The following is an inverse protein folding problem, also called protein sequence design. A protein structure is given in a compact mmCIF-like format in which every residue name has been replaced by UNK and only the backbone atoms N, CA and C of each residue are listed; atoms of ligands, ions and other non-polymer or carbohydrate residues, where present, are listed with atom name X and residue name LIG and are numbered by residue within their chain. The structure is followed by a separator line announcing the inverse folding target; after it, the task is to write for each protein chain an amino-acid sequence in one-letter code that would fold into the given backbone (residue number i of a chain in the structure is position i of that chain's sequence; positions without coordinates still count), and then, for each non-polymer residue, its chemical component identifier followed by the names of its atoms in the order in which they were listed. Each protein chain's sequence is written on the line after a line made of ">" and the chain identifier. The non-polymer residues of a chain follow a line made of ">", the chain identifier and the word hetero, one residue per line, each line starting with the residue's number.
data_IF_118161787461
#
_entry.id   IF_118161787461
#
_cell.length_a   1.000
_cell.length_b   1.000
_cell.length_c   1.000
_cell.angle_alpha   90.00
_cell.angle_beta   90.00
_cell.angle_gamma   90.00
#
_symmetry.space_group_name_H-M   'P 1'
#
loop_
_entity.id
_entity.type
_entity.pdbx_description
1 polymer ?
#
# COMPACT_ATOMS: atom_id res chain seq x y z
N UNK A 1 18.83 22.64 -22.10
CA UNK A 1 17.64 21.96 -23.05
C UNK A 1 17.34 20.69 -21.69
N UNK A 2 16.56 20.71 -20.92
CA UNK A 2 15.75 19.39 -20.15
C UNK A 2 15.00 18.67 -21.39
N UNK A 3 15.33 17.41 -21.64
CA UNK A 3 14.76 16.52 -22.29
C UNK A 3 13.91 16.14 -20.97
N UNK A 4 12.54 16.34 -21.03
CA UNK A 4 11.66 15.88 -20.00
C UNK A 4 12.00 14.16 -19.85
N UNK A 5 12.54 13.63 -19.30
CA UNK A 5 12.27 11.98 -19.33
C UNK A 5 11.56 11.48 -18.41
N UNK A 6 10.48 10.97 -19.78
CA UNK A 6 9.20 10.40 -19.69
C UNK A 6 9.43 9.45 -18.36
N UNK A 7 8.89 9.22 -17.21
CA UNK A 7 8.84 8.46 -16.31
C UNK A 7 9.05 7.12 -16.64
N UNK A 8 9.80 6.12 -16.37
CA UNK A 8 9.94 4.70 -16.65
C UNK A 8 8.59 4.33 -16.29
N UNK A 9 8.45 2.55 -16.48
CA UNK A 9 7.54 1.99 -15.74
C UNK A 9 7.75 1.45 -14.10
N UNK A 10 8.94 1.64 -13.88
CA UNK A 10 9.80 1.39 -12.41
C UNK A 10 9.75 2.63 -11.86
N UNK A 11 10.09 3.65 -12.47
CA UNK A 11 9.78 5.39 -11.73
C UNK A 11 8.49 5.06 -11.41
N UNK A 12 7.41 4.91 -12.01
CA UNK A 12 6.20 4.93 -11.84
C UNK A 12 5.78 3.90 -10.28
N UNK A 13 6.36 2.58 -10.53
CA UNK A 13 6.14 1.59 -9.12
C UNK A 13 6.98 2.16 -7.70
N UNK A 14 7.74 2.76 -8.31
CA UNK A 14 8.76 3.68 -7.45
C UNK A 14 7.94 4.60 -6.46
N UNK A 15 7.36 5.52 -7.24
CA UNK A 15 6.04 6.33 -7.05
C UNK A 15 4.78 6.16 -6.22
N UNK A 16 4.14 5.30 -6.70
CA UNK A 16 3.35 3.92 -6.09
C UNK A 16 3.54 3.54 -4.47
N UNK A 17 4.58 3.20 -4.39
CA UNK A 17 5.02 2.35 -3.46
C UNK A 17 5.40 3.35 -2.55
N UNK A 18 6.42 4.73 -2.27
CA UNK A 18 6.29 6.09 -1.91
C UNK A 18 4.79 6.34 -1.58
N UNK A 19 3.71 6.33 -2.20
CA UNK A 19 2.60 6.93 -1.63
C UNK A 19 2.09 5.51 -0.57
N UNK A 20 1.91 4.39 -1.44
CA UNK A 20 1.66 3.54 -0.57
C UNK A 20 2.23 3.39 1.14
N UNK A 21 3.84 3.84 0.92
CA UNK A 21 4.57 4.04 2.49
C UNK A 21 4.09 4.81 3.03
N UNK A 22 3.65 6.30 2.76
CA UNK A 22 3.29 7.24 3.36
C UNK A 22 2.07 7.02 4.22
N UNK A 23 0.78 6.06 3.23
CA UNK A 23 -0.52 5.66 4.33
C UNK A 23 -0.11 4.93 5.10
N UNK A 24 0.54 4.14 5.03
CA UNK A 24 1.34 3.09 6.22
C UNK A 24 1.42 3.50 7.44
N UNK A 25 2.60 4.49 7.14
CA UNK A 25 3.04 5.47 8.30
C UNK A 25 1.63 6.49 8.65
N UNK A 26 1.00 6.87 8.11
CA UNK A 26 -0.37 7.29 9.12
C UNK A 26 -0.90 6.61 9.81
N UNK A 27 -0.77 5.12 9.07
CA UNK A 27 -1.99 3.72 9.75
C UNK A 27 -1.15 3.35 11.20
N UNK A 28 -0.14 3.48 11.37
CA UNK A 28 0.97 3.07 11.83
C UNK A 28 0.91 4.40 13.10
N UNK A 29 0.78 5.44 13.13
CA UNK A 29 0.54 6.85 13.77
C UNK A 29 -0.85 6.60 14.75
N UNK A 30 -1.72 6.29 13.91
CA UNK A 30 -3.08 6.23 14.46
C UNK A 30 -3.57 4.83 14.99
N UNK A 31 -2.79 3.62 15.02
CA UNK A 31 -2.91 2.69 15.67
C UNK A 31 -2.00 2.86 17.10
N UNK A 32 -0.73 3.89 17.05
CA UNK A 32 -0.31 3.44 18.04
C UNK A 32 -0.92 4.51 18.94
N UNK A 33 -1.50 5.88 18.71
CA UNK A 33 -2.28 6.61 19.57
C UNK A 33 -3.65 6.28 19.63
N UNK A 34 -4.16 4.94 19.23
CA UNK A 34 -5.74 3.91 19.95
C UNK A 34 -5.39 3.36 20.97
N UNK A 35 -3.76 3.11 20.84
CA UNK A 35 -3.13 2.43 22.31
C UNK A 35 -2.22 3.50 23.29
N UNK A 36 -2.39 4.17 23.02
CA UNK A 36 -2.04 5.69 24.28
C UNK A 36 -2.49 6.59 24.55
N UNK A 37 -3.23 7.35 23.80
CA UNK A 37 -4.06 8.62 24.40
C UNK A 37 -5.14 8.47 23.75
N UNK A 38 -6.06 7.52 23.33
CA UNK A 38 -6.98 7.70 22.23
C UNK A 38 -8.27 7.65 23.63
N UNK A 39 -9.03 8.93 23.60
CA UNK A 39 -10.11 9.16 24.88
C UNK A 39 -10.81 7.98 24.98
N UNK A 40 -11.57 7.49 25.73
CA UNK A 40 -13.15 6.64 25.98
C UNK A 40 -13.92 6.80 24.72
N UNK A 41 -14.35 5.99 24.13
CA UNK A 41 -15.55 5.92 22.95
C UNK A 41 -14.54 6.85 21.82
N UNK A 42 -13.53 6.56 21.37
CA UNK A 42 -13.01 7.29 20.19
C UNK A 42 -12.60 5.85 19.17
N UNK A 43 -12.57 4.92 19.76
CA UNK A 43 -12.59 3.48 18.83
C UNK A 43 -13.18 3.32 17.69
N UNK A 44 -14.66 3.68 17.93
CA UNK A 44 -15.58 3.22 16.35
C UNK A 44 -14.71 4.08 14.95
N UNK A 45 -14.81 5.28 15.47
CA UNK A 45 -14.60 6.16 14.60
C UNK A 45 -13.14 6.47 14.23
N UNK A 46 -12.21 5.93 14.48
CA UNK A 46 -11.01 5.48 14.30
C UNK A 46 -10.67 4.23 13.82
N UNK A 47 -11.48 3.36 14.06
CA UNK A 47 -11.33 2.07 13.44
C UNK A 47 -12.24 1.96 12.38
N UNK A 48 -12.87 2.82 12.01
CA UNK A 48 -13.66 2.76 10.40
C UNK A 48 -12.61 3.45 9.72
N UNK A 49 -11.74 4.76 10.17
CA UNK A 49 -10.89 5.47 9.23
C UNK A 49 -9.78 4.64 8.59
N UNK A 50 -9.14 3.42 9.85
CA UNK A 50 -8.32 2.72 9.53
C UNK A 50 -8.46 1.96 8.34
N UNK A 51 -10.07 0.79 8.56
CA UNK A 51 -10.01 0.47 7.69
C UNK A 51 -10.59 0.48 6.19
N UNK A 52 -11.32 1.89 6.21
CA UNK A 52 -11.31 2.62 4.73
C UNK A 52 -9.35 3.20 4.29
N UNK A 53 -8.88 3.37 4.91
CA UNK A 53 -7.46 3.54 4.34
C UNK A 53 -6.77 1.91 4.04
N UNK A 54 -6.90 1.09 4.49
CA UNK A 54 -6.53 -0.13 4.41
C UNK A 54 -7.33 -0.30 3.04
N UNK A 55 -8.36 -0.51 3.08
CA UNK A 55 -9.04 -0.69 1.44
C UNK A 55 -8.52 0.27 0.80
N UNK A 56 -8.36 1.35 0.61
CA UNK A 56 -7.61 2.50 -0.03
C UNK A 56 -6.31 2.00 -0.56
N UNK A 57 -5.37 1.31 0.18
CA UNK A 57 -4.36 1.04 0.07
C UNK A 57 -3.94 -0.07 -0.71
N UNK A 58 -5.30 -0.94 -0.58
CA UNK A 58 -5.16 -2.36 -1.25
C UNK A 58 -5.53 -2.22 -2.31
N UNK A 59 -6.81 -1.56 -3.17
CA UNK A 59 -7.12 -0.90 -4.45
C UNK A 59 -6.34 -0.36 -4.97
N UNK A 60 -5.24 0.30 -4.20
CA UNK A 60 -3.65 1.13 -4.71
C UNK A 60 -3.34 -0.18 -5.39
N UNK A 61 -2.92 -1.04 -4.59
CA UNK A 61 -1.48 -1.72 -4.68
C UNK A 61 -2.03 -3.29 -5.42
N UNK A 62 -3.05 -3.29 -5.61
CA UNK A 62 -3.96 -4.53 -6.81
C UNK A 62 -4.82 -4.40 -8.08
N UNK A 63 -4.59 -2.37 -8.08
CA UNK A 63 -5.44 -1.99 -9.57
C UNK A 63 -4.61 -2.78 -10.43
N UNK A 64 -5.26 -2.73 -11.86
CA UNK A 64 -4.75 -3.60 -13.11
C UNK A 64 -3.72 -2.55 -13.49
N UNK A 65 -3.74 -1.35 -13.47
CA UNK A 65 -2.56 -0.77 -14.47
C UNK A 65 -1.17 -1.19 -13.35
N UNK A 66 -1.46 -1.04 -11.57
CA UNK A 66 -0.49 -1.46 -11.08
C UNK A 66 0.54 -3.18 -11.79
N UNK A 67 -0.87 -3.84 -11.91
CA UNK A 67 -0.18 -5.40 -12.87
C UNK A 67 0.80 -5.37 -13.87
N UNK A 68 0.14 -3.92 -14.71
CA UNK A 68 0.87 -3.77 -16.17
C UNK A 68 2.45 -3.00 -15.99
N UNK A 69 2.21 -2.00 -14.99
CA UNK A 69 3.78 -1.70 -14.66
C UNK A 69 4.56 -3.20 -14.30
N UNK A 70 4.25 -3.51 -13.69
CA UNK A 70 5.00 -4.45 -13.30
C UNK A 70 5.53 -5.35 -14.79
N UNK A 71 4.50 -5.99 -15.31
CA UNK A 71 5.15 -6.61 -16.57
C UNK A 71 5.84 -5.72 -17.67
N UNK A 72 5.36 -3.86 -17.64
CA UNK A 72 6.58 -3.18 -18.21
C UNK A 72 8.04 -3.02 -17.36
N UNK A 73 8.08 -3.20 -16.40
CA UNK A 73 8.93 -2.85 -15.69
C UNK A 73 10.32 -4.21 -14.97
N UNK A 74 9.69 -5.61 -15.69
CA UNK A 74 10.21 -6.32 -16.02
C UNK A 74 11.42 -6.52 -17.32
N UNK A 75 10.76 -5.72 -18.45
CA UNK A 75 11.29 -5.70 -19.24
C UNK A 75 12.99 -4.28 -19.41
N UNK A 76 12.75 -3.72 -18.72
CA UNK A 76 13.48 -2.27 -18.46
C UNK A 76 15.13 -3.18 -17.57
N UNK A 77 15.94 -2.57 -18.19
CA UNK A 77 17.25 -2.09 -17.76
C UNK A 77 17.52 -1.51 -16.50
N UNK A 78 17.18 -2.41 -15.67
CA UNK A 78 17.75 -2.31 -14.55
C UNK A 78 18.72 -2.28 -13.69
N UNK A 79 19.56 -1.44 -12.48
CA UNK A 79 20.77 -1.90 -12.06
C UNK A 79 20.47 -2.71 -10.68
N UNK A 80 21.23 -3.58 -10.25
CA UNK A 80 20.89 -4.74 -9.08
C UNK A 80 19.92 -4.25 -7.82
N UNK A 81 19.94 -2.91 -7.57
CA UNK A 81 19.41 -2.74 -6.45
C UNK A 81 17.97 -2.36 -6.71
N UNK A 82 17.80 -1.61 -8.07
CA UNK A 82 16.73 -2.01 -8.85
C UNK A 82 16.16 -2.78 -8.90
N UNK A 83 16.60 -4.07 -9.53
CA UNK A 83 15.91 -4.97 -9.65
C UNK A 83 15.63 -5.65 -8.03
N UNK A 84 16.27 -5.61 -7.36
CA UNK A 84 15.66 -6.56 -6.15
C UNK A 84 15.22 -5.81 -5.49
N UNK A 85 14.80 -4.31 -5.37
CA UNK A 85 13.38 -3.70 -5.13
C UNK A 85 12.27 -4.21 -5.89
N UNK A 86 12.43 -4.70 -7.13
CA UNK A 86 11.29 -4.78 -8.24
C UNK A 86 10.71 -5.84 -7.54
N UNK A 87 11.80 -6.85 -7.19
CA UNK A 87 11.25 -8.12 -6.65
C UNK A 87 10.74 -8.46 -4.99
N UNK A 88 10.96 -7.25 -4.41
CA UNK A 88 10.09 -6.83 -3.34
C UNK A 88 8.60 -6.72 -3.39
N UNK A 89 8.60 -5.53 -4.31
CA UNK A 89 7.52 -5.18 -4.51
C UNK A 89 6.63 -5.70 -5.59
N UNK A 90 7.01 -6.74 -6.34
CA UNK A 90 6.65 -7.45 -7.29
C UNK A 90 5.64 -8.65 -5.71
N UNK A 91 6.60 -9.17 -5.14
CA UNK A 91 6.21 -10.00 -4.11
C UNK A 91 4.84 -9.58 -2.77
N UNK A 92 5.20 -8.28 -2.85
CA UNK A 92 3.95 -7.52 -1.69
C UNK A 92 3.15 -7.60 -3.00
N UNK A 93 2.85 -7.33 -3.89
CA UNK A 93 1.68 -6.85 -5.28
C UNK A 93 1.13 -8.55 -5.36
N UNK A 94 1.47 -9.87 -5.33
CA UNK A 94 0.95 -10.77 -5.80
C UNK A 94 0.57 -11.31 -4.42
N UNK A 95 1.08 -11.40 -3.19
CA UNK A 95 0.10 -11.72 -1.79
C UNK A 95 -0.88 -10.75 -1.87
N UNK A 96 -0.93 -9.77 -1.82
CA UNK A 96 -2.04 -8.79 -2.14
C UNK A 96 -3.17 -8.99 -2.75
N UNK A 97 -3.17 -9.45 -4.30
CA UNK A 97 -4.23 -9.74 -5.36
C UNK A 97 -4.59 -11.20 -4.73
N UNK A 98 -3.87 -12.22 -4.47
CA UNK A 98 -4.30 -13.35 -3.96
C UNK A 98 -5.20 -13.16 -2.67
N UNK A 99 -5.75 -11.86 -2.51
CA UNK A 99 -6.55 -12.00 -0.99
C UNK A 99 -7.87 -10.75 -1.71
N UNK A 100 -8.72 -11.24 -1.40
CA UNK A 100 -10.17 -10.39 -1.66
C UNK A 100 -10.34 -9.33 -0.72
N UNK A 101 -10.57 -8.08 -1.39
CA UNK A 101 -10.57 -6.68 -0.48
C UNK A 101 -11.80 -6.68 0.85
N UNK A 102 -12.95 -7.63 0.20
CA UNK A 102 -13.88 -7.92 1.38
C UNK A 102 -13.16 -8.36 2.61
N UNK A 103 -12.05 -9.25 2.60
CA UNK A 103 -11.67 -9.99 3.28
C UNK A 103 -10.64 -9.12 3.90
N UNK A 104 -10.04 -8.04 3.43
CA UNK A 104 -9.06 -6.92 4.35
C UNK A 104 -10.15 -6.18 5.13
N UNK A 105 -11.09 -5.95 4.79
CA UNK A 105 -11.97 -5.37 5.46
C UNK A 105 -12.91 -5.28 6.48
N UNK A 106 -13.19 -7.26 6.51
CA UNK A 106 -13.80 -7.46 7.51
C UNK A 106 -12.47 -7.87 8.76
N UNK A 107 -11.18 -7.79 7.97
CA UNK A 107 -10.53 -8.37 8.95
C UNK A 107 -10.14 -7.12 9.70
N UNK A 108 -10.01 -5.97 8.95
CA UNK A 108 -9.44 -4.70 10.27
C UNK A 108 -10.73 -4.40 10.66
N UNK A 109 -11.92 -4.54 10.68
CA UNK A 109 -13.30 -4.98 11.31
C UNK A 109 -12.97 -5.36 12.33
N UNK A 110 -12.56 -6.56 12.37
CA UNK A 110 -12.83 -7.94 13.57
C UNK A 110 -11.55 -7.56 14.25
N UNK A 111 -10.45 -6.78 14.02
CA UNK A 111 -9.25 -6.52 15.02
C UNK A 111 -10.01 -5.66 15.99
N UNK A 112 -10.48 -4.66 15.38
CA UNK A 112 -11.04 -3.86 16.10
C UNK A 112 -11.88 -3.46 17.14
N UNK A 113 -12.79 -4.99 16.86
CA UNK A 113 -13.65 -5.30 17.92
C UNK A 113 -13.10 -6.34 18.99
N UNK A 114 -11.95 -6.99 19.10
CA UNK A 114 -11.68 -7.84 19.50
C UNK A 114 -10.52 -7.43 20.70
N UNK A 115 -10.24 -5.64 20.48
CA UNK A 115 -9.13 -5.09 20.98
C UNK A 115 -9.96 -4.24 22.07
#
# INVERSE_FOLDING_TARGET
>A
MTSAHTPSSYDELRALFTRLSRFGHLSAIAGWDMQTMMPPGGSKARSEALAELSVLQHQILTAEKTGRLFERAQQETLDDIDRANLLEMRRQYDNAVLVPESLVEAKSLAGARCE
#
